data_IF_263094204415
#
_entry.id   IF_263094204415
#
_cell.length_a   1.000
_cell.length_b   1.000
_cell.length_c   1.000
_cell.angle_alpha   90.00
_cell.angle_beta   90.00
_cell.angle_gamma   90.00
#
_symmetry.space_group_name_H-M   'P 1'
#
loop_
_entity.id
_entity.type
_entity.pdbx_description
1 polymer ?
#
# COMPACT_ATOMS: atom_id res chain seq x y z
N UNK A 1 -1.48 9.15 -2.13
CA UNK A 1 -0.48 8.54 -3.05
C UNK A 1 -0.88 8.63 -4.43
N UNK A 2 0.11 9.44 -5.13
CA UNK A 2 -0.54 10.44 -6.65
C UNK A 2 -1.47 11.66 -7.04
N UNK A 3 -1.67 11.98 -5.48
CA UNK A 3 -3.26 12.93 -5.70
C UNK A 3 -2.83 13.37 -6.74
N UNK A 4 -1.74 14.73 -6.65
CA UNK A 4 -1.51 15.98 -7.90
C UNK A 4 -1.33 15.33 -8.98
N UNK A 5 -0.66 14.20 -9.01
CA UNK A 5 -0.47 13.56 -10.53
C UNK A 5 -2.63 13.09 -11.02
N UNK A 6 -2.79 12.63 -10.31
CA UNK A 6 -4.66 12.39 -10.65
C UNK A 6 -5.15 13.50 -10.88
N UNK A 7 -5.50 14.56 -10.28
CA UNK A 7 -6.16 15.81 -10.72
C UNK A 7 -5.72 16.68 -11.60
N UNK A 8 -4.71 16.54 -12.01
CA UNK A 8 -4.00 17.11 -13.10
C UNK A 8 -4.78 15.87 -14.69
N UNK A 9 -4.72 14.76 -14.48
CA UNK A 9 -5.02 13.79 -15.63
C UNK A 9 -6.48 13.67 -15.62
N UNK A 10 -7.12 13.84 -14.63
CA UNK A 10 -8.59 14.14 -13.89
C UNK A 10 -9.02 15.43 -14.90
N UNK A 11 -8.25 16.64 -14.78
CA UNK A 11 -8.33 17.81 -15.24
C UNK A 11 -8.44 17.76 -17.05
N UNK A 12 -6.95 17.19 -17.48
CA UNK A 12 -6.98 16.85 -18.80
C UNK A 12 -8.07 16.12 -19.68
N UNK A 13 -8.65 14.83 -19.27
CA UNK A 13 -9.69 14.24 -19.71
C UNK A 13 -11.37 14.97 -19.23
N UNK A 14 -11.10 15.53 -18.40
CA UNK A 14 -12.75 16.71 -18.17
C UNK A 14 -13.07 17.22 -19.90
N UNK A 15 -12.06 18.01 -21.00
CA UNK A 15 -11.98 18.10 -21.96
C UNK A 15 -12.85 17.14 -23.01
N UNK A 16 -12.64 15.70 -22.58
CA UNK A 16 -13.23 15.12 -23.51
C UNK A 16 -14.37 14.70 -22.63
N UNK A 17 -14.61 14.30 -21.61
CA UNK A 17 -15.69 13.52 -21.03
C UNK A 17 -17.03 15.04 -22.01
N UNK A 18 -17.98 13.92 -22.25
CA UNK A 18 -19.28 14.60 -22.57
C UNK A 18 -19.71 14.82 -24.31
N UNK A 19 -17.87 14.82 -24.72
CA UNK A 19 -17.88 15.05 -26.35
C UNK A 19 -18.23 13.59 -27.28
N UNK A 20 -19.53 13.81 -27.72
CA UNK A 20 -19.93 12.49 -28.67
C UNK A 20 -18.98 12.60 -30.23
N UNK A 21 -17.85 13.23 -30.28
CA UNK A 21 -16.85 13.26 -31.26
C UNK A 21 -15.95 14.09 -30.92
N UNK A 22 -14.74 13.28 -30.58
CA UNK A 22 -12.93 13.59 -30.56
C UNK A 22 -12.43 13.87 -31.79
N UNK A 23 -11.93 14.97 -32.09
CA UNK A 23 -10.86 15.57 -33.09
C UNK A 23 -9.60 15.37 -33.20
N UNK A 24 -8.80 15.40 -34.38
CA UNK A 24 -7.27 15.23 -33.94
C UNK A 24 -6.67 16.47 -32.60
N UNK A 25 -7.46 17.81 -32.80
CA UNK A 25 -7.04 19.03 -32.30
C UNK A 25 -7.21 18.71 -30.72
N UNK A 26 -7.97 18.23 -30.53
CA UNK A 26 -9.07 17.64 -28.92
C UNK A 26 -7.72 16.24 -28.30
N UNK A 27 -7.20 15.48 -29.06
CA UNK A 27 -6.27 14.45 -28.84
C UNK A 27 -4.99 15.40 -28.80
N UNK A 28 -4.79 15.96 -29.49
CA UNK A 28 -3.53 16.85 -29.14
C UNK A 28 -3.33 17.41 -28.39
N UNK A 29 -4.24 18.16 -27.72
CA UNK A 29 -4.57 19.08 -26.49
C UNK A 29 -4.57 18.46 -25.23
N UNK A 30 -4.78 17.12 -24.81
CA UNK A 30 -4.93 16.50 -24.09
C UNK A 30 -3.95 16.06 -23.92
N UNK A 31 -2.84 15.22 -24.96
CA UNK A 31 -1.67 14.66 -24.82
C UNK A 31 -1.31 15.64 -24.35
N UNK A 32 -0.99 16.82 -25.02
CA UNK A 32 -0.12 18.04 -24.09
C UNK A 32 -0.39 18.23 -22.57
N UNK A 33 -1.52 17.99 -22.33
CA UNK A 33 -1.89 18.45 -20.79
C UNK A 33 -1.37 17.01 -20.27
N UNK A 34 -1.31 16.03 -20.68
CA UNK A 34 -1.03 14.34 -20.25
C UNK A 34 0.41 15.14 -19.73
N UNK A 35 1.39 15.03 -21.04
CA UNK A 35 2.80 15.06 -20.78
C UNK A 35 3.30 16.07 -19.88
N UNK A 36 2.29 17.65 -19.61
CA UNK A 36 2.74 18.66 -18.85
C UNK A 36 2.37 18.04 -17.08
N UNK A 37 1.06 16.86 -17.30
CA UNK A 37 0.83 16.41 -15.74
C UNK A 37 2.19 15.89 -15.23
N UNK A 38 2.57 14.81 -16.37
CA UNK A 38 3.64 13.92 -16.05
C UNK A 38 4.91 14.58 -15.73
N UNK A 39 5.53 15.58 -15.86
CA UNK A 39 6.58 16.31 -15.90
C UNK A 39 6.55 16.87 -15.01
N UNK A 40 5.18 17.34 -14.33
CA UNK A 40 4.51 18.17 -12.88
C UNK A 40 4.89 17.60 -11.79
N UNK A 41 5.04 15.66 -12.15
CA UNK A 41 4.90 14.73 -11.37
C UNK A 41 6.32 14.52 -11.21
N UNK A 42 7.71 15.13 -11.76
CA UNK A 42 8.71 14.42 -11.85
C UNK A 42 9.17 13.17 -12.43
N UNK A 43 8.32 12.65 -13.56
CA UNK A 43 8.37 12.06 -14.58
C UNK A 43 9.31 12.70 -15.56
N UNK A 44 10.40 12.36 -16.01
CA UNK A 44 11.60 12.45 -16.76
C UNK A 44 10.85 12.90 -18.48
N UNK A 45 11.23 14.12 -18.53
CA UNK A 45 11.02 15.02 -19.94
C UNK A 45 10.57 13.89 -21.19
N UNK A 46 11.42 13.15 -21.28
CA UNK A 46 11.59 12.31 -22.72
C UNK A 46 11.11 11.11 -22.15
N UNK A 47 10.80 10.21 -21.27
CA UNK A 47 10.02 9.28 -21.20
C UNK A 47 8.53 9.61 -21.36
N UNK A 48 8.06 11.30 -20.23
CA UNK A 48 6.65 11.48 -20.90
C UNK A 48 6.18 11.96 -22.11
N UNK A 49 7.24 12.61 -23.48
CA UNK A 49 7.43 12.48 -24.48
C UNK A 49 6.70 11.30 -25.27
N UNK A 50 7.42 10.46 -25.29
CA UNK A 50 7.48 9.22 -25.68
C UNK A 50 6.54 8.33 -25.12
N UNK A 51 6.03 8.69 -24.05
CA UNK A 51 4.36 7.93 -23.60
C UNK A 51 3.46 8.47 -24.64
N UNK A 52 3.57 9.80 -24.49
CA UNK A 52 2.29 10.72 -25.14
C UNK A 52 2.36 10.59 -26.63
N UNK A 53 3.29 10.43 -27.16
CA UNK A 53 3.65 10.15 -28.74
C UNK A 53 2.37 8.64 -28.97
N UNK A 54 3.26 7.66 -28.13
CA UNK A 54 2.17 6.50 -28.15
C UNK A 54 0.57 6.72 -28.27
N UNK A 55 0.24 7.39 -26.88
CA UNK A 55 -0.73 7.51 -26.65
C UNK A 55 -1.38 8.38 -28.07
N UNK A 56 -1.02 9.39 -28.62
CA UNK A 56 -1.38 10.53 -29.61
C UNK A 56 -1.96 9.09 -31.08
N UNK A 57 -0.58 8.28 -31.52
CA UNK A 57 -0.50 7.43 -32.36
C UNK A 57 -1.78 6.37 -32.48
N UNK A 58 -2.04 5.91 -31.01
CA UNK A 58 -3.56 5.08 -30.96
C UNK A 58 -4.25 5.75 -30.85
N UNK A 59 -4.38 7.07 -30.06
CA UNK A 59 -5.91 7.92 -30.22
C UNK A 59 -6.51 8.39 -31.84
N UNK A 60 -5.22 8.39 -32.65
CA UNK A 60 -5.69 9.51 -33.69
C UNK A 60 -6.10 8.44 -34.43
N UNK A 61 -6.18 7.10 -34.35
CA UNK A 61 -6.93 5.73 -34.75
C UNK A 61 -8.10 5.94 -35.52
N UNK A 62 -8.86 5.47 -36.72
CA UNK A 62 -10.30 5.77 -37.26
C UNK A 62 -11.32 5.42 -36.16
N UNK A 63 -11.00 3.98 -35.60
CA UNK A 63 -11.41 3.34 -34.07
C UNK A 63 -12.15 4.18 -33.05
N UNK A 64 -10.92 5.09 -32.63
CA UNK A 64 -10.89 6.14 -31.17
C UNK A 64 -12.10 7.04 -32.25
N UNK A 65 -11.70 7.69 -32.95
CA UNK A 65 -12.69 8.83 -33.43
C UNK A 65 -14.00 8.58 -34.12
N UNK A 66 -14.34 7.55 -34.33
CA UNK A 66 -15.65 6.86 -34.94
C UNK A 66 -15.94 6.10 -33.42
N UNK A 67 -15.89 5.91 -32.58
CA UNK A 67 -16.19 5.26 -31.46
C UNK A 67 -17.45 6.27 -30.61
N UNK A 68 -18.63 5.23 -30.26
CA UNK A 68 -19.61 5.48 -29.40
C UNK A 68 -19.41 6.31 -28.19
N UNK A 69 -18.20 6.40 -27.78
CA UNK A 69 -17.97 6.88 -26.32
C UNK A 69 -16.21 7.31 -26.44
N UNK A 70 -15.93 7.53 -27.22
CA UNK A 70 -14.82 8.28 -27.34
C UNK A 70 -13.36 8.96 -26.50
N UNK A 71 -14.22 9.35 -25.46
CA UNK A 71 -13.65 10.11 -24.19
C UNK A 71 -13.04 8.56 -23.11
N UNK A 72 -13.92 7.53 -23.30
CA UNK A 72 -13.70 6.37 -22.06
C UNK A 72 -12.82 5.67 -22.79
N UNK A 73 -12.35 5.44 -24.67
CA UNK A 73 -11.58 4.79 -25.12
C UNK A 73 -9.95 5.42 -25.21
N UNK A 74 -10.28 6.77 -24.85
CA UNK A 74 -8.89 7.04 -25.18
C UNK A 74 -8.48 7.23 -23.47
N UNK A 75 -9.67 6.60 -22.13
CA UNK A 75 -8.96 6.77 -20.90
C UNK A 75 -8.56 5.45 -20.55
N UNK A 76 -8.74 4.78 -21.61
CA UNK A 76 -8.38 2.93 -21.54
C UNK A 76 -7.33 2.86 -21.90
N UNK A 77 -6.74 3.82 -23.70
CA UNK A 77 -6.06 3.75 -24.06
C UNK A 77 -4.41 4.26 -23.18
N UNK A 78 -4.74 5.26 -22.45
CA UNK A 78 -3.92 5.93 -21.43
C UNK A 78 -3.96 4.91 -20.46
N UNK A 79 -4.72 4.27 -19.92
CA UNK A 79 -4.71 3.31 -18.56
C UNK A 79 -3.71 2.47 -19.49
N UNK A 80 -4.06 1.39 -20.59
CA UNK A 80 -2.93 0.48 -20.65
C UNK A 80 -1.75 0.85 -21.05
N UNK A 81 -1.15 2.15 -21.87
CA UNK A 81 -0.24 2.35 -21.76
C UNK A 81 0.70 2.92 -20.55
N UNK A 82 0.18 3.51 -19.33
CA UNK A 82 0.85 3.97 -18.03
C UNK A 82 0.88 2.00 -17.41
N UNK A 83 -0.13 0.96 -17.50
CA UNK A 83 0.21 -0.61 -17.09
C UNK A 83 1.34 -0.59 -18.09
N UNK A 84 1.97 -0.48 -19.15
CA UNK A 84 2.88 -1.13 -20.03
C UNK A 84 4.08 -0.36 -19.26
N UNK A 85 4.10 1.04 -19.66
CA UNK A 85 5.17 2.19 -19.04
C UNK A 85 5.78 1.15 -17.64
N UNK A 86 5.01 0.54 -16.59
CA UNK A 86 5.08 0.41 -15.05
C UNK A 86 5.33 -1.38 -15.15
N UNK A 87 5.31 -2.10 -16.39
CA UNK A 87 6.02 -2.89 -16.29
C UNK A 87 5.33 -4.39 -16.84
N UNK A 88 3.82 -3.78 -17.21
CA UNK A 88 2.79 -4.71 -17.93
C UNK A 88 2.62 -5.37 -16.39
N UNK A 89 3.08 -6.40 -16.01
CA UNK A 89 2.16 -7.50 -15.40
C UNK A 89 3.33 -7.85 -13.68
N UNK A 90 2.79 -8.29 -12.93
CA UNK A 90 3.10 -8.36 -11.82
C UNK A 90 4.82 -9.56 -11.98
N UNK A 91 5.73 -9.48 -11.43
CA UNK A 91 6.80 -9.72 -11.06
C UNK A 91 6.74 -10.73 -9.86
N UNK A 92 6.70 -11.86 -9.46
CA UNK A 92 6.63 -12.50 -8.31
C UNK A 92 8.33 -11.84 -7.95
N UNK A 93 8.14 -12.62 -6.39
CA UNK A 93 9.13 -12.66 -5.99
C UNK A 93 10.07 -14.03 -5.90
N UNK A 94 11.32 -13.95 -6.18
CA UNK A 94 12.12 -15.62 -6.11
C UNK A 94 12.24 -15.79 -5.15
N UNK A 95 11.59 -16.91 -4.43
CA UNK A 95 12.34 -17.82 -3.21
C UNK A 95 12.46 -19.33 -3.56
N UNK A 96 12.86 -19.12 -4.69
CA UNK A 96 13.32 -20.65 -4.65
C UNK A 96 14.79 -21.21 -4.17
N UNK A 97 15.20 -21.69 -3.91
CA UNK A 97 16.65 -22.01 -2.44
C UNK A 97 16.31 -22.86 -1.59
N UNK A 98 17.44 -22.95 -0.77
CA UNK A 98 17.33 -23.89 0.05
C UNK A 98 19.03 -23.51 1.04
N UNK A 99 18.91 -22.03 1.81
CA UNK A 99 17.53 -21.61 1.49
C UNK A 99 18.09 -20.29 0.72
N UNK A 100 16.84 -19.64 -0.06
CA UNK A 100 16.78 -18.79 -0.97
C UNK A 100 17.27 -17.50 -0.38
N UNK A 101 18.36 -16.70 -1.19
CA UNK A 101 19.05 -15.43 -0.22
C UNK A 101 18.39 -14.35 -1.16
N UNK A 102 18.29 -13.66 -0.18
CA UNK A 102 17.57 -11.99 -0.76
C UNK A 102 18.71 -11.18 -0.16
N UNK A 103 19.59 -10.42 -0.93
CA UNK A 103 19.90 -9.15 -0.65
C UNK A 103 19.58 -7.59 -0.59
N UNK A 104 19.73 -6.85 0.50
CA UNK A 104 18.65 -5.59 0.60
C UNK A 104 19.95 -4.87 0.23
N UNK A 105 19.85 -3.96 -1.06
CA UNK A 105 20.57 -3.04 -1.36
C UNK A 105 19.79 -1.69 -1.54
N UNK A 106 20.31 -0.35 -1.50
CA UNK A 106 20.45 1.23 -1.48
C UNK A 106 20.80 2.11 -0.44
N UNK A 107 20.16 3.14 -0.66
CA UNK A 107 20.90 4.64 0.15
C UNK A 107 20.87 4.63 1.87
N UNK A 108 21.26 5.15 2.52
CA UNK A 108 20.68 5.51 4.31
C UNK A 108 19.76 6.13 4.01
N UNK A 109 18.67 5.49 5.09
CA UNK A 109 17.00 6.83 4.60
C UNK A 109 16.74 5.86 3.79
N UNK A 110 16.57 5.14 2.92
CA UNK A 110 15.62 5.01 1.86
C UNK A 110 14.85 3.79 2.58
N UNK A 111 15.19 3.26 3.84
CA UNK A 111 13.99 2.05 4.24
C UNK A 111 14.40 0.54 4.57
N UNK A 112 15.36 0.47 4.05
CA UNK A 112 15.96 -0.83 4.30
C UNK A 112 15.66 -2.11 4.97
N UNK A 113 15.41 -1.41 6.05
CA UNK A 113 15.96 -2.13 7.42
C UNK A 113 14.53 -2.74 7.66
N UNK A 114 13.56 -1.41 7.76
CA UNK A 114 11.84 -1.45 7.54
C UNK A 114 11.43 -2.01 6.95
N UNK A 115 11.89 -2.24 5.33
CA UNK A 115 11.54 -3.45 4.76
C UNK A 115 12.47 -4.49 4.41
N UNK A 116 13.11 -4.79 5.56
CA UNK A 116 13.63 -6.46 5.97
C UNK A 116 12.89 -6.74 6.32
N UNK A 117 12.15 -6.37 7.52
CA UNK A 117 11.14 -6.48 8.81
C UNK A 117 9.93 -6.91 7.47
N UNK A 118 9.53 -6.06 7.39
CA UNK A 118 8.11 -5.70 6.39
C UNK A 118 7.88 -7.14 5.34
N UNK A 119 9.48 -7.44 4.64
CA UNK A 119 9.47 -8.60 3.30
C UNK A 119 8.99 -10.16 4.66
N UNK A 120 9.95 -9.84 5.77
CA UNK A 120 9.99 -11.21 6.64
C UNK A 120 8.86 -11.47 6.90
N UNK A 121 7.85 -10.56 7.72
CA UNK A 121 6.84 -10.40 8.14
C UNK A 121 5.77 -11.13 6.98
N UNK A 122 5.76 -10.71 5.72
CA UNK A 122 4.97 -10.55 4.21
C UNK A 122 5.24 -12.28 4.19
N UNK A 123 6.62 -13.14 4.07
CA UNK A 123 6.88 -13.91 3.56
C UNK A 123 6.56 -15.31 5.22
N UNK A 124 6.56 -15.15 5.93
CA UNK A 124 5.98 -16.15 7.07
C UNK A 124 4.27 -15.66 7.39
N UNK A 125 3.80 -15.08 6.51
CA UNK A 125 2.21 -14.98 6.96
C UNK A 125 1.84 -15.10 6.02
N UNK A 126 2.36 -14.67 4.73
CA UNK A 126 1.16 -14.84 3.47
C UNK A 126 1.89 -15.51 2.66
N UNK A 127 3.03 -16.61 3.16
CA UNK A 127 3.79 -17.10 1.92
C UNK A 127 4.15 -18.32 3.06
N UNK A 128 4.02 -18.41 4.21
CA UNK A 128 4.34 -19.93 5.11
C UNK A 128 5.66 -20.23 5.08
N UNK A 129 6.87 -19.09 4.53
CA UNK A 129 8.10 -19.86 5.10
C UNK A 129 8.49 -19.18 6.01
N UNK A 130 10.23 -19.48 6.81
CA UNK A 130 10.39 -19.58 7.43
C UNK A 130 12.14 -18.78 7.54
N UNK A 131 11.27 -16.92 7.34
CA UNK A 131 13.17 -16.35 6.84
C UNK A 131 13.97 -16.23 8.11
N UNK A 132 14.84 -16.07 7.65
CA UNK A 132 16.37 -15.73 8.88
C UNK A 132 16.66 -13.80 8.06
N UNK A 133 16.54 -13.25 9.41
CA UNK A 133 16.93 -11.52 8.92
C UNK A 133 18.49 -11.40 9.34
N UNK A 134 19.28 -10.65 8.61
CA UNK A 134 20.93 -10.69 8.58
C UNK A 134 20.98 -9.56 8.51
N UNK A 135 21.85 -8.72 10.08
CA UNK A 135 22.46 -7.70 9.92
C UNK A 135 23.61 -7.70 9.13
N UNK A 136 23.93 -7.19 8.14
CA UNK A 136 24.89 -6.76 7.19
C UNK A 136 25.44 -5.51 7.45
N UNK A 137 24.32 -4.30 8.00
CA UNK A 137 25.47 -3.36 8.17
C UNK A 137 26.09 -2.83 9.56
N UNK A 138 27.04 -3.34 9.21
CA UNK A 138 28.41 -2.98 10.40
C UNK A 138 28.85 -1.67 10.74
N UNK A 139 28.76 -0.62 10.19
CA UNK A 139 28.94 0.52 10.32
C UNK A 139 27.99 1.22 11.62
N UNK A 140 26.62 0.69 11.21
CA UNK A 140 25.76 1.36 12.46
C UNK A 140 25.30 0.42 14.06
N UNK A 141 25.77 0.43 14.75
CA UNK A 141 24.94 -0.28 15.86
C UNK A 141 23.62 -0.11 16.23
N UNK A 142 22.97 1.07 15.69
CA UNK A 142 21.85 1.22 16.23
C UNK A 142 20.84 0.81 15.09
N UNK A 143 21.67 0.52 13.81
CA UNK A 143 20.63 -0.58 12.58
C UNK A 143 20.35 -2.05 12.79
N UNK A 144 21.33 -2.39 13.73
CA UNK A 144 21.49 -4.05 14.01
C UNK A 144 20.73 -4.14 15.05
N UNK A 145 20.45 -3.38 16.27
CA UNK A 145 19.74 -3.27 17.01
C UNK A 145 17.96 -2.71 16.84
N UNK A 146 18.52 -2.10 15.74
CA UNK A 146 16.20 -1.74 14.98
C UNK A 146 16.29 -2.79 14.40
N UNK A 147 16.64 -4.19 13.53
CA UNK A 147 16.61 -5.05 13.27
C UNK A 147 16.22 -6.21 13.92
N UNK A 148 17.00 -6.39 15.15
CA UNK A 148 16.74 -6.86 16.34
C UNK A 148 15.57 -6.57 16.56
N UNK A 149 15.04 -5.55 17.22
CA UNK A 149 13.54 -5.15 17.52
C UNK A 149 12.43 -5.81 16.62
N UNK A 150 12.65 -5.28 15.12
CA UNK A 150 11.78 -5.67 14.16
C UNK A 150 11.46 -7.47 13.90
N UNK A 151 12.29 -7.72 14.14
CA UNK A 151 12.39 -9.64 14.30
C UNK A 151 12.19 -9.84 15.58
N UNK A 152 11.99 -9.39 16.59
CA UNK A 152 11.25 -9.68 18.04
C UNK A 152 9.66 -9.55 17.53
N UNK A 153 9.29 -8.25 17.09
CA UNK A 153 8.04 -7.82 17.15
C UNK A 153 7.31 -8.76 16.21
N UNK A 154 7.99 -9.05 15.31
CA UNK A 154 7.17 -10.13 14.41
C UNK A 154 7.93 -11.43 14.72
N UNK A 155 8.53 -11.85 15.76
CA UNK A 155 8.44 -13.49 16.15
C UNK A 155 9.72 -14.40 14.80
N UNK A 156 10.29 -13.89 14.33
CA UNK A 156 11.19 -13.94 13.00
C UNK A 156 12.22 -13.97 13.86
N UNK A 157 13.71 -15.15 13.75
CA UNK A 157 14.89 -15.10 14.26
C UNK A 157 15.71 -14.08 12.99
N UNK A 158 16.87 -13.56 13.93
CA UNK A 158 17.61 -12.80 13.15
C UNK A 158 19.12 -13.52 13.47
N UNK A 159 20.50 -12.65 12.55
CA UNK A 159 21.41 -13.30 12.61
C UNK A 159 22.52 -12.15 12.91
N UNK A 160 23.42 -11.80 13.74
CA UNK A 160 24.17 -10.96 14.52
C UNK A 160 25.03 -11.05 14.89
N UNK A 161 26.23 -10.48 14.24
CA UNK A 161 27.90 -10.90 14.86
C UNK A 161 28.23 -9.38 15.04
N UNK A 162 27.87 -8.82 16.15
CA UNK A 162 28.32 -7.40 16.78
C UNK A 162 29.51 -6.99 16.77
N UNK A 163 30.29 -7.94 16.84
CA UNK A 163 32.26 -7.83 17.10
C UNK A 163 32.59 -7.99 15.55
N UNK A 164 32.11 -8.75 14.78
CA UNK A 164 32.43 -9.11 13.07
C UNK A 164 32.62 -7.84 12.16
N UNK A 165 33.52 -7.14 11.74
CA UNK A 165 33.93 -5.62 10.64
C UNK A 165 33.87 -6.02 9.11
N UNK A 166 33.63 -7.80 8.79
CA UNK A 166 33.42 -8.01 7.71
C UNK A 166 32.02 -8.66 7.18
N UNK A 167 31.17 -7.87 6.79
CA UNK A 167 29.97 -7.73 6.18
C UNK A 167 29.81 -9.04 5.25
N UNK A 168 30.69 -9.59 4.48
CA UNK A 168 30.96 -10.69 3.60
C UNK A 168 30.78 -11.85 4.50
N UNK A 169 31.87 -11.94 5.33
CA UNK A 169 31.89 -13.08 6.08
C UNK A 169 30.53 -13.30 7.06
N UNK A 170 29.77 -12.39 7.80
CA UNK A 170 28.76 -12.09 8.36
C UNK A 170 27.49 -13.19 7.35
N UNK A 171 27.27 -12.56 5.83
CA UNK A 171 26.48 -12.91 5.29
C UNK A 171 26.76 -14.69 4.94
N UNK A 172 27.90 -15.08 4.62
CA UNK A 172 28.38 -16.41 4.58
C UNK A 172 27.81 -17.10 5.54
N UNK A 173 28.13 -17.11 6.95
CA UNK A 173 27.84 -17.70 8.23
C UNK A 173 26.23 -17.48 8.39
N UNK A 174 25.73 -16.26 8.64
CA UNK A 174 24.40 -16.35 8.16
C UNK A 174 23.86 -17.34 7.28
N UNK A 175 24.17 -17.44 5.98
CA UNK A 175 23.47 -18.67 5.35
C UNK A 175 24.08 -19.85 5.55
N UNK A 176 25.16 -20.39 6.31
CA UNK A 176 25.55 -20.89 6.85
C UNK A 176 24.25 -21.84 8.16
N UNK A 177 24.17 -20.64 8.86
CA UNK A 177 23.48 -20.82 10.35
C UNK A 177 21.55 -21.01 9.29
N UNK A 178 21.48 -20.38 8.53
CA UNK A 178 20.14 -20.34 7.99
C UNK A 178 19.86 -21.86 7.41
N UNK A 179 21.15 -22.90 6.65
CA UNK A 179 20.50 -24.42 6.72
C UNK A 179 20.53 -25.51 7.80
N UNK A 180 21.55 -24.95 8.83
CA UNK A 180 21.38 -25.97 10.04
C UNK A 180 20.16 -25.19 10.91
N UNK A 181 19.56 -24.29 10.62
CA UNK A 181 18.32 -24.27 11.66
C UNK A 181 17.01 -24.03 10.89
N UNK A 182 17.18 -25.02 9.42
CA UNK A 182 15.78 -25.12 8.34
C UNK A 182 15.50 -23.94 8.11
N UNK A 183 16.26 -22.92 7.83
CA UNK A 183 15.51 -21.74 7.68
C UNK A 183 15.41 -21.83 6.08
N UNK A 184 13.94 -21.56 5.19
CA UNK A 184 14.34 -21.89 3.80
C UNK A 184 14.37 -20.04 2.74
N UNK A 185 14.37 -19.04 3.81
CA UNK A 185 14.79 -17.90 3.36
C UNK A 185 15.55 -17.18 4.26
N UNK A 186 16.85 -16.24 3.55
CA UNK A 186 17.80 -15.10 4.44
C UNK A 186 17.53 -13.97 4.02
N UNK A 187 17.32 -12.92 4.19
CA UNK A 187 17.09 -12.03 4.16
C UNK A 187 18.41 -11.04 4.46
N UNK A 188 19.41 -10.09 3.64
CA UNK A 188 20.31 -9.65 4.36
C UNK A 188 20.01 -7.68 3.66
N UNK A 189 20.63 -7.41 5.47
CA UNK A 189 20.06 -6.30 5.08
C UNK A 189 21.40 -5.51 5.34
N UNK A 190 21.61 -4.68 4.08
CA UNK A 190 23.21 -4.17 3.86
C UNK A 190 23.22 -2.48 4.52
N UNK A 191 24.23 -2.26 4.83
CA UNK A 191 24.45 -1.05 4.88
C UNK A 191 24.10 0.55 3.87
N UNK A 192 24.20 1.14 4.20
CA UNK A 192 23.78 2.45 2.94
C UNK A 192 24.32 3.70 3.61
N UNK A 193 25.02 4.23 2.37
CA UNK A 193 25.38 5.60 2.74
C UNK A 193 24.90 6.61 2.15
N UNK A 194 24.99 8.01 2.69
CA UNK A 194 23.96 9.04 2.20
C UNK A 194 24.09 9.37 0.33
N UNK A 195 25.27 8.65 -0.23
CA UNK A 195 25.56 8.79 -1.11
C UNK A 195 26.45 7.73 -2.07
N UNK A 196 26.12 7.87 -3.50
CA UNK A 196 26.44 6.18 -4.06
C UNK A 196 28.66 6.48 -3.41
N UNK A 197 29.11 5.55 -3.14
CA UNK A 197 30.39 5.29 -2.88
C UNK A 197 31.09 4.29 -3.86
N UNK A 198 32.24 4.29 -3.96
CA UNK A 198 32.50 3.24 -4.43
C UNK A 198 33.36 1.88 -3.56
N UNK A 199 32.88 2.26 -2.05
CA UNK A 199 33.36 1.45 -1.02
C UNK A 199 32.18 0.66 -0.77
N UNK A 200 31.33 1.32 -0.82
CA UNK A 200 29.96 0.71 -0.13
C UNK A 200 29.47 -0.38 -1.57
N UNK A 201 29.67 0.40 -2.78
CA UNK A 201 29.22 -0.50 -3.68
C UNK A 201 29.90 -1.88 -3.99
N UNK A 202 31.05 -2.21 -3.95
CA UNK A 202 32.13 -2.76 -3.64
C UNK A 202 32.07 -4.17 -2.43
N UNK A 203 31.56 -3.52 -1.55
CA UNK A 203 31.04 -4.25 -0.20
C UNK A 203 29.84 -5.06 -0.92
N UNK A 204 28.58 -4.25 -1.38
CA UNK A 204 27.49 -5.06 -1.57
C UNK A 204 27.90 -5.72 -2.94
N UNK A 205 28.47 -5.68 -3.75
CA UNK A 205 29.59 -6.38 -4.96
C UNK A 205 30.05 -7.80 -4.53
N UNK A 206 30.09 -7.50 -3.37
CA UNK A 206 31.65 -8.59 -2.80
C UNK A 206 30.63 -9.47 -1.95
N UNK A 207 29.52 -9.17 -1.34
CA UNK A 207 28.88 -10.30 -0.66
C UNK A 207 27.63 -10.70 -1.94
N UNK A 208 27.13 -10.01 -2.45
CA UNK A 208 26.30 -10.64 -3.93
C UNK A 208 27.53 -11.83 -4.04
N UNK A 209 28.48 -11.62 -4.50
CA UNK A 209 29.49 -12.73 -4.94
C UNK A 209 29.77 -13.82 -4.22
N UNK A 210 29.58 -13.38 -2.67
CA UNK A 210 29.98 -14.49 -1.55
C UNK A 210 28.91 -15.64 -1.67
N UNK A 211 27.79 -15.01 -1.71
CA UNK A 211 26.10 -15.82 -1.45
C UNK A 211 25.36 -15.98 -2.69
N UNK A 212 25.34 -15.17 -3.82
CA UNK A 212 24.88 -15.90 -4.86
C UNK A 212 23.12 -15.87 -4.73
N UNK A 213 22.73 -14.17 -4.66
CA UNK A 213 21.29 -14.68 -4.24
C UNK A 213 20.72 -14.27 -4.91
N UNK A 214 19.28 -14.95 -4.72
CA UNK A 214 18.41 -15.34 -5.82
C UNK A 214 17.37 -13.86 -6.45
N UNK A 215 17.70 -12.99 -4.99
CA UNK A 215 17.40 -11.98 -5.66
C UNK A 215 18.17 -10.85 -4.62
N UNK A 216 17.86 -9.51 -6.09
CA UNK A 216 18.73 -8.02 -4.98
C UNK A 216 18.02 -7.29 -5.16
N UNK A 217 17.23 -7.15 -4.58
CA UNK A 217 16.35 -5.91 -4.12
C UNK A 217 16.92 -4.15 -3.65
N UNK A 218 16.55 -3.41 -4.61
CA UNK A 218 16.99 -2.09 -4.28
C UNK A 218 16.18 -1.15 -3.85
N UNK A 219 15.85 -0.95 -2.57
CA UNK A 219 15.16 0.07 -2.07
C UNK A 219 15.43 1.56 -2.50
N UNK A 220 14.42 1.87 -2.85
CA UNK A 220 14.31 3.49 -3.35
C UNK A 220 13.32 4.00 -2.73
N UNK A 221 13.60 5.55 -1.67
CA UNK A 221 12.68 6.15 -1.08
C UNK A 221 11.96 6.87 -2.26
N UNK A 222 10.83 6.85 -2.81
CA UNK A 222 10.14 7.80 -3.91
C UNK A 222 9.55 9.22 -3.96
N UNK A 223 9.98 9.34 -2.64
CA UNK A 223 10.17 11.07 -2.02
C UNK A 223 11.39 11.49 -2.44
N UNK A 224 12.39 11.13 -3.31
CA UNK A 224 13.49 11.59 -3.92
C UNK A 224 13.34 12.39 -5.20
N UNK A 225 12.31 11.97 -6.11
CA UNK A 225 12.16 12.27 -7.02
C UNK A 225 13.55 11.69 -8.22
N UNK A 226 13.75 12.68 -8.92
CA UNK A 226 14.98 12.45 -10.34
C UNK A 226 16.02 12.19 -9.38
N UNK A 227 16.63 11.88 -8.71
CA UNK A 227 17.92 11.65 -7.63
C UNK A 227 17.66 9.79 -7.26
N UNK A 228 16.28 9.62 -7.06
CA UNK A 228 16.02 7.96 -6.93
C UNK A 228 16.13 7.10 -8.27
N UNK A 229 15.73 8.01 -9.53
CA UNK A 229 16.15 7.07 -10.82
C UNK A 229 17.83 7.49 -10.98
N UNK A 230 18.45 8.33 -10.88
CA UNK A 230 20.25 8.39 -10.69
C UNK A 230 20.81 7.13 -9.93
N UNK A 231 20.35 6.87 -9.16
CA UNK A 231 20.69 5.99 -7.87
C UNK A 231 20.60 4.98 -8.46
N UNK A 232 18.96 4.69 -8.73
CA UNK A 232 18.63 3.55 -9.25
C UNK A 232 19.53 2.61 -10.76
N UNK A 233 20.15 4.01 -11.96
CA UNK A 233 21.00 3.34 -12.69
C UNK A 233 22.14 3.18 -12.18
N UNK A 234 22.91 4.07 -11.26
CA UNK A 234 24.16 3.57 -10.61
C UNK A 234 24.05 1.85 -9.94
N UNK A 235 23.29 2.11 -9.08
CA UNK A 235 23.21 0.57 -8.32
C UNK A 235 23.03 -0.77 -9.70
N UNK A 236 22.26 -0.12 -10.54
CA UNK A 236 21.90 -1.23 -11.61
C UNK A 236 23.05 -1.64 -12.42
N UNK A 237 23.94 -0.81 -12.91
CA UNK A 237 24.79 -0.75 -13.58
C UNK A 237 25.72 -1.84 -12.63
N UNK A 238 26.08 -1.62 -11.77
CA UNK A 238 26.64 -2.43 -10.43
C UNK A 238 26.62 -3.67 -9.79
N UNK A 239 25.25 -3.99 -9.77
CA UNK A 239 24.59 -5.27 -9.08
C UNK A 239 24.25 -6.11 -9.81
N UNK A 240 23.51 -5.22 -11.20
CA UNK A 240 22.36 -5.90 -11.69
C UNK A 240 20.44 -6.29 -10.73
N UNK A 241 20.82 -5.70 -10.49
CA UNK A 241 19.63 -5.98 -9.30
C UNK A 241 18.41 -6.65 -9.85
N UNK A 242 17.80 -7.69 -9.44
CA UNK A 242 16.39 -8.15 -10.05
C UNK A 242 15.26 -7.06 -9.73
N UNK A 243 15.10 -6.68 -8.92
CA UNK A 243 13.88 -5.43 -8.85
C UNK A 243 13.92 -4.23 -7.52
N UNK A 244 13.06 -3.77 -7.75
CA UNK A 244 12.97 -2.47 -7.33
C UNK A 244 11.64 -2.52 -6.07
N UNK A 245 12.36 -1.96 -4.69
CA UNK A 245 11.04 -1.53 -4.06
C UNK A 245 10.95 -0.02 -3.47
N UNK A 246 9.26 0.23 -3.82
CA UNK A 246 8.81 1.34 -3.60
C UNK A 246 9.09 1.77 -2.07
N UNK A 247 9.49 2.97 -1.06
CA UNK A 247 9.19 2.97 -0.27
C UNK A 247 8.79 4.32 0.42
N UNK A 248 8.10 4.74 1.34
CA UNK A 248 7.33 6.05 1.46
C UNK A 248 6.43 6.69 0.58
N UNK A 249 5.63 6.19 0.35
CA UNK A 249 4.74 5.96 -1.05
C UNK A 249 3.52 6.69 0.26
N UNK A 250 3.25 6.82 1.44
CA UNK A 250 2.49 7.83 1.78
C UNK A 250 2.76 8.99 1.91
N UNK A 251 4.03 10.00 1.78
CA UNK A 251 4.36 10.75 1.72
C UNK A 251 3.67 11.99 0.52
N UNK A 252 3.71 12.82 0.82
CA UNK A 252 3.30 13.95 -0.30
C UNK A 252 4.63 13.26 -1.63
N UNK A 253 4.32 12.49 -2.12
CA UNK A 253 4.88 12.14 -3.48
C UNK A 253 4.11 12.04 -4.88
N UNK A 254 4.77 12.98 -5.86
CA UNK A 254 4.50 13.24 -7.05
C UNK A 254 4.01 11.71 -8.15
N UNK A 255 4.79 10.86 -7.44
CA UNK A 255 4.53 9.71 -7.83
C UNK A 255 5.54 9.24 -9.56
N UNK A 256 6.02 10.19 -9.90
CA UNK A 256 6.77 10.24 -11.08
C UNK A 256 8.13 9.22 -11.04
N UNK A 257 8.56 9.36 -9.80
CA UNK A 257 10.19 8.59 -9.81
C UNK A 257 9.38 7.12 -9.94
N UNK A 258 8.72 6.75 -9.72
CA UNK A 258 8.36 5.04 -9.90
C UNK A 258 8.74 5.04 -11.85
N UNK A 259 7.62 5.37 -12.43
CA UNK A 259 7.33 5.49 -13.25
C UNK A 259 9.07 5.70 -14.61
N UNK A 260 9.85 6.80 -13.70
CA UNK A 260 11.26 7.24 -14.01
C UNK A 260 12.17 6.35 -14.00
N UNK A 261 11.98 5.64 -12.81
CA UNK A 261 13.36 4.34 -12.51
C UNK A 261 12.57 2.98 -13.27
N UNK A 262 11.92 2.42 -13.18
CA UNK A 262 11.11 1.13 -14.26
C UNK A 262 11.69 1.38 -15.60
N UNK A 263 11.51 2.61 -16.19
CA UNK A 263 11.80 2.77 -17.62
C UNK A 263 13.47 2.96 -17.80
N UNK A 264 14.26 3.66 -16.66
CA UNK A 264 15.65 4.09 -16.64
C UNK A 264 16.46 3.00 -16.69
N UNK A 265 15.95 1.71 -15.98
CA UNK A 265 16.77 0.20 -15.98
C UNK A 265 16.39 -0.97 -16.21
N UNK A 266 15.04 -0.70 -16.72
CA UNK A 266 13.93 -1.75 -17.44
C UNK A 266 14.25 -2.96 -16.20
N UNK A 267 13.82 -2.88 -14.60
CA UNK A 267 13.39 -3.93 -13.77
C UNK A 267 12.49 -3.73 -13.35
N UNK A 268 11.98 -4.78 -12.78
CA UNK A 268 10.36 -5.10 -12.53
C UNK A 268 10.17 -3.81 -10.67
N UNK A 269 9.52 -3.44 -10.82
CA UNK A 269 9.22 -3.13 -9.56
C UNK A 269 8.28 -4.07 -8.68
N UNK A 270 8.77 -4.58 -7.31
CA UNK A 270 8.20 -5.74 -6.86
C UNK A 270 7.42 -5.68 -5.86
N UNK A 271 7.56 -4.45 -4.64
CA UNK A 271 6.59 -4.03 -3.60
C UNK A 271 6.50 -2.80 -4.14
N UNK A 272 5.61 -2.03 -2.76
CA UNK A 272 5.39 -1.00 -2.37
C UNK A 272 5.57 -1.10 -0.74
N UNK A 273 6.49 -0.32 -0.29
CA UNK A 273 6.07 -0.50 1.35
C UNK A 273 5.60 1.25 2.21
N UNK A 274 4.63 1.19 2.45
CA UNK A 274 4.11 2.24 2.80
C UNK A 274 3.90 2.32 4.39
N UNK A 275 4.09 3.78 5.19
CA UNK A 275 3.99 3.85 6.48
C UNK A 275 5.31 3.29 7.38
N UNK A 276 4.89 2.90 8.25
CA UNK A 276 5.74 2.29 9.27
C UNK A 276 5.42 0.85 9.79
N UNK A 277 4.36 0.60 9.81
CA UNK A 277 3.51 -0.97 10.71
C UNK A 277 4.33 -2.27 9.54
N UNK A 278 4.19 -3.49 10.05
CA UNK A 278 4.71 -4.40 9.44
C UNK A 278 4.48 -5.46 8.86
N UNK A 279 2.76 -4.93 8.58
CA UNK A 279 2.04 -5.31 7.82
C UNK A 279 1.47 -4.78 6.33
N UNK A 280 2.70 -3.38 6.36
CA UNK A 280 2.16 -2.42 5.39
C UNK A 280 3.50 -2.41 3.99
N UNK A 281 2.93 -3.60 3.41
CA UNK A 281 3.72 -4.10 2.19
C UNK A 281 2.95 -4.60 1.35
N UNK A 282 2.59 -3.80 -0.05
CA UNK A 282 2.04 -4.05 -0.73
C UNK A 282 2.46 -5.05 -2.02
N UNK A 283 1.98 -6.14 -2.88
CA UNK A 283 2.90 -6.16 -3.99
C UNK A 283 2.54 -5.01 -5.00
N UNK A 284 3.58 -4.80 -5.71
CA UNK A 284 3.35 -3.81 -7.01
C UNK A 284 2.38 -4.51 -7.98
N UNK A 285 0.94 -4.01 -8.17
CA UNK A 285 0.26 -4.57 -9.34
C UNK A 285 0.14 -3.40 -10.43
N UNK A 286 1.00 -3.36 -11.76
CA UNK A 286 0.92 -2.17 -12.69
C UNK A 286 -0.06 -2.00 -12.98
N UNK A 287 -1.31 -2.65 -13.47
CA UNK A 287 -3.05 -1.59 -13.52
C UNK A 287 -3.58 -1.55 -12.32
N UNK A 288 -3.47 -2.01 -11.20
CA UNK A 288 -3.68 -1.27 -10.30
C UNK A 288 -3.40 0.52 -9.61
N UNK A 289 -2.07 -0.18 -10.07
CA UNK A 289 -1.46 1.67 -9.99
C UNK A 289 -1.70 2.40 -10.88
N UNK A 290 -1.80 2.00 -12.50
CA UNK A 290 -2.36 2.84 -13.61
C UNK A 290 -3.78 3.55 -12.82
N UNK A 291 -4.80 2.56 -12.51
CA UNK A 291 -5.96 2.67 -11.83
C UNK A 291 -6.18 3.26 -11.06
N UNK A 292 -5.20 3.52 -9.72
CA UNK A 292 -5.02 4.64 -8.93
C UNK A 292 -4.65 5.91 -9.18
N UNK A 293 -3.55 6.13 -10.37
CA UNK A 293 -3.20 7.19 -11.19
C UNK A 293 -3.78 8.00 -11.79
N UNK A 294 -5.26 7.16 -12.59
CA UNK A 294 -6.21 7.77 -13.34
C UNK A 294 -7.48 7.68 -12.19
N UNK A 295 -7.68 7.66 -11.19
CA UNK A 295 -8.61 8.40 -10.05
C UNK A 295 -9.95 7.31 -10.50
N UNK A 296 -9.31 6.24 -10.77
CA UNK A 296 -10.46 4.72 -11.13
C UNK A 296 -10.83 4.06 -9.85
N UNK A 297 -9.64 4.21 -8.87
CA UNK A 297 -10.01 3.97 -7.67
C UNK A 297 -8.96 1.85 -7.78
N UNK A 298 -9.52 1.05 -6.99
CA UNK A 298 -8.72 0.31 -6.65
C UNK A 298 -9.45 -0.63 -5.81
N UNK A 299 -10.52 -1.30 -6.35
CA UNK A 299 -11.47 -2.27 -5.48
C UNK A 299 -10.97 -3.48 -5.25
N UNK A 300 -10.14 -3.83 -6.12
CA UNK A 300 -9.44 -5.25 -5.96
C UNK A 300 -8.70 -5.28 -4.99
N UNK A 301 -7.58 -4.58 -4.60
CA UNK A 301 -6.98 -4.25 -3.62
C UNK A 301 -8.22 -4.04 -2.20
N UNK A 302 -8.57 -3.38 -2.56
CA UNK A 302 -9.84 -2.86 -1.32
C UNK A 302 -10.47 -4.51 -0.80
N UNK A 303 -11.33 -5.25 -1.49
CA UNK A 303 -11.67 -6.53 -1.71
C UNK A 303 -10.77 -7.33 -0.82
N UNK A 304 -9.82 -7.58 -1.30
CA UNK A 304 -8.10 -8.31 -0.77
C UNK A 304 -8.01 -8.09 0.47
N UNK A 305 -7.91 -6.84 1.03
CA UNK A 305 -7.91 -6.07 2.14
C UNK A 305 -9.12 -6.58 3.20
N UNK A 306 -9.96 -6.59 2.76
CA UNK A 306 -11.22 -6.63 3.43
C UNK A 306 -11.42 -8.49 4.06
N UNK A 307 -11.17 -8.79 2.63
CA UNK A 307 -11.24 -10.54 2.68
C UNK A 307 -10.04 -11.52 3.83
N UNK A 308 -8.67 -10.46 4.10
CA UNK A 308 -7.72 -10.74 4.87
C UNK A 308 -7.89 -10.90 6.09
N UNK A 309 -8.64 -9.79 6.46
CA UNK A 309 -8.85 -9.33 7.79
C UNK A 309 -10.58 -9.65 8.48
N UNK A 310 -11.09 -10.20 7.29
CA UNK A 310 -12.75 -11.04 7.56
C UNK A 310 -12.11 -12.47 8.58
N UNK A 311 -12.63 -12.49 9.67
CA UNK A 311 -13.25 -13.38 10.85
C UNK A 311 -14.61 -13.64 10.34
N UNK A 312 -14.70 -15.09 9.40
CA UNK A 312 -16.10 -15.49 9.21
C UNK A 312 -17.32 -15.58 10.09
N UNK A 313 -16.07 -15.71 11.63
CA UNK A 313 -16.66 -16.16 12.23
C UNK A 313 -17.35 -14.81 13.17
N UNK A 314 -16.95 -13.93 13.31
CA UNK A 314 -17.19 -12.29 13.73
C UNK A 314 -18.24 -11.99 13.15
N UNK A 315 -17.72 -12.00 11.47
CA UNK A 315 -18.85 -11.38 11.01
C UNK A 315 -20.27 -12.14 11.01
N UNK A 316 -20.51 -13.18 10.94
CA UNK A 316 -21.54 -14.35 11.46
C UNK A 316 -22.31 -13.99 13.26
N UNK A 317 -21.24 -13.59 13.60
CA UNK A 317 -22.09 -13.10 15.38
C UNK A 317 -22.60 -11.63 15.26
N UNK A 318 -21.73 -10.62 14.56
CA UNK A 318 -22.25 -9.22 13.94
C UNK A 318 -23.56 -9.14 13.44
N UNK A 319 -23.58 -9.62 12.04
CA UNK A 319 -24.78 -10.02 11.43
C UNK A 319 -26.06 -10.42 12.51
N UNK A 320 -26.00 -11.46 12.98
CA UNK A 320 -26.75 -12.17 14.16
C UNK A 320 -27.24 -11.25 15.17
N UNK A 321 -26.25 -10.23 16.06
CA UNK A 321 -26.65 -9.15 16.39
C UNK A 321 -27.31 -8.50 15.83
N UNK A 322 -26.95 -7.75 14.90
CA UNK A 322 -27.67 -6.75 13.68
C UNK A 322 -29.42 -7.69 13.37
N UNK A 323 -29.46 -8.55 13.06
CA UNK A 323 -30.35 -9.25 12.55
C UNK A 323 -31.42 -8.90 13.95
N UNK A 324 -30.95 -9.55 15.62
CA UNK A 324 -31.46 -9.44 16.43
C UNK A 324 -32.04 -7.89 17.08
N UNK A 325 -31.51 -6.71 16.22
CA UNK A 325 -31.73 -5.56 17.01
C UNK A 325 -30.77 -4.92 17.91
N UNK A 326 -29.88 -6.14 18.77
CA UNK A 326 -28.89 -5.91 19.51
C UNK A 326 -27.42 -5.17 19.40
N UNK A 327 -27.41 -4.68 18.48
CA UNK A 327 -25.70 -3.62 18.31
C UNK A 327 -25.76 -3.35 19.22
N UNK A 328 -24.47 -3.43 19.93
CA UNK A 328 -24.09 -2.36 21.16
C UNK A 328 -22.52 -1.76 21.06
N UNK A 329 -22.21 -1.12 21.78
CA UNK A 329 -20.73 -0.07 21.97
C UNK A 329 -19.87 -1.22 21.90
N UNK A 330 -19.86 -2.46 22.33
CA UNK A 330 -18.77 -3.22 22.53
C UNK A 330 -18.39 -4.14 20.50
N UNK A 331 -19.84 -4.36 20.00
CA UNK A 331 -19.70 -4.66 18.38
C UNK A 331 -19.01 -3.26 17.59
N UNK A 332 -20.00 -2.06 17.83
CA UNK A 332 -18.44 -1.14 17.38
C UNK A 332 -17.38 -0.69 17.40
N UNK A 333 -16.84 -1.10 18.66
CA UNK A 333 -15.68 -0.92 18.97
C UNK A 333 -14.80 -1.63 18.46
N UNK A 334 -15.32 -3.55 18.14
CA UNK A 334 -14.82 -4.34 17.36
C UNK A 334 -14.32 -3.51 15.77
N UNK A 335 -15.50 -3.56 15.23
CA UNK A 335 -15.63 -2.97 14.23
C UNK A 335 -14.60 -1.72 13.57
N UNK A 336 -14.53 -0.41 14.72
CA UNK A 336 -13.56 0.17 14.65
C UNK A 336 -12.37 -0.43 14.57
N UNK A 337 -11.57 -1.30 15.44
CA UNK A 337 -10.46 -2.04 15.59
C UNK A 337 -10.04 -2.72 14.26
N UNK A 338 -11.16 -3.71 13.57
CA UNK A 338 -11.31 -4.21 12.43
C UNK A 338 -10.82 -2.83 11.25
N UNK A 339 -11.83 -1.87 11.17
CA UNK A 339 -11.25 -0.87 9.97
C UNK A 339 -9.85 -0.24 10.28
N UNK A 340 -9.26 0.21 11.73
CA UNK A 340 -7.92 0.24 12.27
C UNK A 340 -6.91 -0.94 11.02
N UNK A 341 -7.13 -2.18 11.67
CA UNK A 341 -6.38 -3.13 10.91
C UNK A 341 -6.39 -3.04 9.50
N UNK A 342 -7.12 -2.78 8.99
CA UNK A 342 -6.92 -3.04 7.41
C UNK A 342 -6.05 -1.65 6.51
N UNK A 343 -5.53 -0.94 7.84
CA UNK A 343 -4.87 0.06 7.15
C UNK A 343 -5.19 1.86 7.53
N UNK A 344 -4.47 2.90 6.69
CA UNK A 344 -4.68 4.02 7.14
C UNK A 344 -6.14 4.23 5.66
N UNK A 345 -7.13 5.09 7.21
CA UNK A 345 -8.41 5.27 6.50
C UNK A 345 -8.18 6.10 5.24
N UNK A 346 -7.69 7.11 4.71
CA UNK A 346 -7.33 8.24 3.59
C UNK A 346 -6.91 6.67 2.87
N UNK A 347 -6.54 5.91 2.72
CA UNK A 347 -5.58 5.04 1.77
C UNK A 347 -7.21 4.05 1.77
N UNK A 348 -7.43 3.92 2.40
CA UNK A 348 -9.10 2.68 1.92
C UNK A 348 -10.15 3.54 1.49
N UNK A 349 -10.45 4.47 1.90
CA UNK A 349 -11.31 5.50 0.68
C UNK A 349 -10.76 6.22 -0.08
N UNK A 350 -9.51 6.25 -0.52
CA UNK A 350 -8.61 6.72 -1.94
C UNK A 350 -8.88 5.51 -2.94
N UNK A 351 -8.65 4.30 -2.50
CA UNK A 351 -9.56 3.29 -3.45
C UNK A 351 -10.94 2.97 -4.09
N UNK A 352 -11.65 3.81 -3.08
CA UNK A 352 -13.12 3.87 -3.66
C UNK A 352 -13.14 4.60 -5.06
N UNK A 353 -13.61 4.41 -6.18
CA UNK A 353 -14.27 5.40 -7.34
C UNK A 353 -14.83 6.52 -7.06
N UNK A 354 -14.58 7.72 -7.24
CA UNK A 354 -15.47 8.72 -6.82
C UNK A 354 -15.14 9.27 -5.41
N UNK A 355 -15.25 8.90 -4.46
CA UNK A 355 -15.54 9.04 -3.41
C UNK A 355 -13.89 9.75 -2.52
N UNK A 356 -13.06 9.57 -3.24
CA UNK A 356 -11.50 10.17 -2.66
C UNK A 356 -11.59 11.69 -2.97
N UNK A 357 -12.32 12.18 -3.85
CA UNK A 357 -12.43 13.99 -3.62
C UNK A 357 -13.30 14.22 -2.85
N UNK A 358 -14.52 14.25 -2.36
CA UNK A 358 -15.37 14.20 -1.41
C UNK A 358 -14.48 14.51 0.15
N UNK A 359 -13.55 13.29 0.45
CA UNK A 359 -13.04 12.91 1.42
C UNK A 359 -11.69 14.03 1.83
N UNK A 360 -10.88 14.29 0.72
CA UNK A 360 -9.90 14.85 0.80
C UNK A 360 -10.26 16.63 1.60
N UNK A 361 -11.15 16.87 2.05
CA UNK A 361 -11.57 17.85 3.06
C UNK A 361 -11.94 17.95 4.62
N UNK A 362 -12.37 16.06 4.80
CA UNK A 362 -12.78 15.42 5.63
C UNK A 362 -11.10 15.45 6.14
N UNK A 363 -10.98 16.03 7.95
CA UNK A 363 -9.66 15.14 8.71
C UNK A 363 -10.34 14.60 9.52
N UNK A 364 -10.49 12.94 8.58
CA UNK A 364 -10.56 12.18 9.20
C UNK A 364 -8.96 11.22 9.40
N UNK A 365 -7.97 12.00 10.23
CA UNK A 365 -7.19 11.21 11.13
C UNK A 365 -7.52 9.93 12.10
N UNK A 366 -5.92 9.32 12.40
CA UNK A 366 -6.65 8.01 12.75
C UNK A 366 -6.63 8.90 14.57
N UNK A 367 -6.38 10.16 14.91
CA UNK A 367 -6.61 10.55 16.39
C UNK A 367 -8.17 10.72 16.43
N UNK A 368 -9.09 10.93 15.50
CA UNK A 368 -10.33 10.86 15.30
C UNK A 368 -11.52 9.83 16.13
N UNK A 369 -10.57 8.77 15.79
CA UNK A 369 -11.28 6.96 16.02
C UNK A 369 -10.61 7.46 18.03
N UNK A 370 -9.17 8.00 18.36
CA UNK A 370 -9.19 7.69 19.64
C UNK A 370 -10.11 8.33 20.25
N UNK A 371 -10.75 8.99 20.15
CA UNK A 371 -11.62 10.07 20.71
C UNK A 371 -12.82 9.28 20.77
N UNK A 372 -13.11 8.47 20.17
CA UNK A 372 -14.24 7.42 19.97
C UNK A 372 -14.17 6.30 20.88
N UNK A 373 -12.89 5.66 20.61
CA UNK A 373 -12.65 4.73 21.58
C UNK A 373 -12.20 4.69 23.24
N UNK A 374 -11.52 6.46 23.26
CA UNK A 374 -11.68 6.71 24.69
C UNK A 374 -12.70 6.74 25.84
N UNK A 375 -14.16 7.38 24.35
CA UNK A 375 -15.51 7.56 24.71
C UNK A 375 -16.13 6.00 25.23
N UNK A 376 -16.01 5.24 24.51
CA UNK A 376 -16.13 3.68 25.03
C UNK A 376 -15.79 3.18 25.96
N UNK A 377 -14.44 3.51 25.76
CA UNK A 377 -13.68 2.71 26.86
C UNK A 377 -13.89 3.62 28.47
N UNK A 378 -14.42 4.63 28.40
CA UNK A 378 -14.66 5.09 29.51
C UNK A 378 -16.38 4.53 30.22
N UNK A 379 -16.81 3.64 29.30
CA UNK A 379 -17.70 3.20 29.37
C UNK A 379 -17.86 1.98 30.56
N UNK A 380 -18.81 1.59 31.61
CA UNK A 380 -18.67 0.57 32.09
C UNK A 380 -19.31 -0.87 30.76
N UNK A 381 -19.02 -2.58 31.19
CA UNK A 381 -19.49 -3.50 30.48
C UNK A 381 -20.84 -3.11 30.10
N UNK A 382 -21.46 -2.96 31.71
CA UNK A 382 -23.09 -3.11 31.28
C UNK A 382 -23.79 -2.07 30.21
N UNK A 383 -22.57 -0.78 30.71
CA UNK A 383 -23.36 0.67 29.18
C UNK A 383 -22.53 0.35 28.36
N UNK A 384 -21.62 -0.55 28.04
CA UNK A 384 -21.24 -1.17 26.28
C UNK A 384 -22.23 -1.75 25.68
N UNK A 385 -22.82 -2.73 26.52
CA UNK A 385 -23.69 -3.72 26.25
C UNK A 385 -25.19 -3.18 26.36
N UNK A 386 -25.45 -2.39 26.73
CA UNK A 386 -26.91 -1.45 26.82
C UNK A 386 -26.74 -0.38 26.79
N UNK A 387 -26.61 0.35 25.42
CA UNK A 387 -26.65 1.86 25.26
C UNK A 387 -27.47 2.42 25.94
N UNK A 388 -28.88 2.02 25.83
CA UNK A 388 -30.60 2.73 26.51
C UNK A 388 -29.90 3.15 27.89
N UNK A 389 -29.31 2.04 28.84
CA UNK A 389 -29.04 2.90 30.04
C UNK A 389 -28.14 3.80 30.10
N UNK A 390 -27.52 4.46 29.31
CA UNK A 390 -26.61 5.93 29.50
C UNK A 390 -27.68 7.30 29.15
N UNK A 391 -28.26 7.51 30.82
CA UNK A 391 -28.45 8.89 31.01
C UNK A 391 -27.48 9.92 31.27
N UNK A 392 -27.95 11.11 31.38
CA UNK A 392 -27.17 12.64 31.42
C UNK A 392 -26.30 12.41 32.48
N UNK A 393 -26.62 11.87 33.74
CA UNK A 393 -25.41 11.91 34.85
C UNK A 393 -24.36 10.91 34.24
N UNK A 394 -24.86 9.37 33.48
CA UNK A 394 -23.75 8.71 32.83
C UNK A 394 -22.87 9.46 31.65
N UNK A 395 -23.68 10.22 31.05
CA UNK A 395 -22.80 10.68 29.90
C UNK A 395 -21.99 11.64 30.69
N UNK A 396 -22.15 12.34 31.39
CA UNK A 396 -21.27 13.72 32.12
C UNK A 396 -19.64 12.74 33.06
N UNK A 397 -20.25 11.61 33.72
CA UNK A 397 -19.11 10.75 34.36
C UNK A 397 -18.44 10.07 32.63
N UNK A 398 -18.95 9.72 32.10
CA UNK A 398 -18.32 9.59 31.02
C UNK A 398 -17.26 10.63 29.71
N UNK A 399 -17.64 11.45 29.94
CA UNK A 399 -17.44 13.25 29.93
C UNK A 399 -15.72 13.07 30.48
N UNK A 400 -16.08 13.06 31.83
CA UNK A 400 -14.83 13.10 32.88
C UNK A 400 -13.76 12.22 32.58
N UNK A 401 -14.33 10.94 32.27
CA UNK A 401 -13.68 9.60 32.13
C UNK A 401 -12.50 9.67 30.94
N UNK A 402 -13.18 10.22 29.96
CA UNK A 402 -12.48 10.32 28.47
C UNK A 402 -11.86 11.22 28.71
N UNK A 403 -11.71 12.87 29.10
CA UNK A 403 -11.59 14.19 29.08
C UNK A 403 -11.98 14.86 27.61
N UNK A 404 -13.48 14.23 27.49
CA UNK A 404 -13.82 14.90 26.14
C UNK A 404 -15.17 15.84 26.91
N UNK A 405 -15.15 16.89 25.61
CA UNK A 405 -16.29 17.38 26.21
C UNK A 405 -17.99 16.95 26.15
N UNK A 406 -18.88 17.52 27.36
CA UNK A 406 -20.22 16.68 26.90
C UNK A 406 -20.96 16.93 25.77
N UNK A 407 -20.68 17.87 25.24
CA UNK A 407 -21.20 18.13 23.97
C UNK A 407 -20.66 17.00 22.78
N UNK A 408 -19.47 16.66 23.06
CA UNK A 408 -18.76 15.62 22.04
C UNK A 408 -19.32 14.53 22.47
N UNK A 409 -18.94 13.87 23.62
CA UNK A 409 -20.04 12.69 24.07
C UNK A 409 -21.31 12.40 23.45
N UNK A 410 -22.48 13.35 23.49
CA UNK A 410 -23.44 14.02 23.09
C UNK A 410 -23.56 13.53 21.74
N UNK A 411 -22.63 14.15 20.93
CA UNK A 411 -23.15 14.32 20.05
C UNK A 411 -22.53 12.49 19.25
N UNK A 412 -22.01 11.98 19.97
CA UNK A 412 -21.40 10.43 19.59
C UNK A 412 -22.61 9.44 19.68
N UNK A 413 -23.36 9.90 21.06
CA UNK A 413 -24.26 9.07 21.22
C UNK A 413 -25.21 9.18 20.46
N UNK A 414 -25.70 10.55 19.73
CA UNK A 414 -26.41 10.84 18.81
C UNK A 414 -26.24 9.67 17.71
N UNK A 415 -24.97 10.32 16.94
CA UNK A 415 -24.68 9.11 16.11
C UNK A 415 -25.05 8.02 16.00
N UNK A 416 -24.42 7.43 17.30
CA UNK A 416 -24.62 5.82 17.42
C UNK A 416 -25.69 5.61 17.26
N UNK A 417 -26.94 6.46 17.56
CA UNK A 417 -28.67 5.89 17.69
C UNK A 417 -28.98 6.08 16.19
N UNK A 418 -28.85 6.75 15.43
CA UNK A 418 -29.23 7.12 14.05
C UNK A 418 -28.44 5.65 13.20
N UNK A 419 -27.28 5.22 13.39
CA UNK A 419 -26.57 4.22 13.26
C UNK A 419 -27.49 3.01 13.42
N UNK A 420 -27.92 3.15 14.76
CA UNK A 420 -28.37 1.72 14.88
C UNK A 420 -30.36 1.39 14.68
N UNK A 421 -30.88 2.98 14.29
CA UNK A 421 -31.77 2.97 13.35
C UNK A 421 -31.86 2.95 11.64
N UNK A 422 -30.83 3.36 11.14
CA UNK A 422 -30.80 2.93 10.38
C UNK A 422 -30.22 1.64 9.77
N UNK A 423 -29.71 1.12 10.67
CA UNK A 423 -29.49 -0.80 10.79
C UNK A 423 -31.01 -1.52 10.75
N UNK A 424 -31.61 -0.99 11.50
CA UNK A 424 -32.78 -2.06 12.12
C UNK A 424 -33.56 -1.49 10.89
N UNK A 425 -33.91 -0.30 9.85
CA UNK A 425 -34.67 0.07 8.90
C UNK A 425 -34.14 -0.93 7.92
N UNK A 426 -32.66 -0.83 7.70
CA UNK A 426 -32.42 -1.87 6.57
C UNK A 426 -32.94 -3.34 6.48
N UNK A 427 -32.88 -3.82 7.97
CA UNK A 427 -33.22 -5.11 8.42
C UNK A 427 -34.80 -5.45 7.99
N UNK A 428 -35.61 -4.17 8.27
CA UNK A 428 -37.03 -4.39 8.11
C UNK A 428 -37.09 -4.52 6.21
N UNK A 429 -36.53 -3.60 5.47
CA UNK A 429 -36.24 -3.93 4.00
C UNK A 429 -35.77 -4.83 3.61
N UNK A 430 -35.51 -6.06 4.31
CA UNK A 430 -34.58 -7.36 3.98
C UNK A 430 -33.08 -6.98 3.05
N UNK A 431 -32.61 -6.02 2.88
CA UNK A 431 -31.45 -5.66 2.01
C UNK A 431 -30.10 -6.01 2.50
N UNK A 432 -30.30 -5.91 3.77
CA UNK A 432 -28.78 -6.57 4.51
C UNK A 432 -28.31 -7.97 3.85
N UNK A 433 -28.86 -8.74 3.26
CA UNK A 433 -28.36 -10.08 2.68
C UNK A 433 -27.49 -9.80 1.26
N UNK A 434 -27.93 -8.52 0.62
CA UNK A 434 -27.37 -7.87 -0.84
C UNK A 434 -26.22 -7.27 -0.44
N UNK A 435 -25.63 -6.89 0.28
CA UNK A 435 -24.87 -6.03 0.55
C UNK A 435 -23.48 -6.58 1.52
N UNK A 436 -23.53 -7.71 2.12
CA UNK A 436 -22.16 -8.28 1.91
C UNK A 436 -21.66 -9.20 1.10
N UNK A 437 -20.11 -9.03 1.18
CA UNK A 437 -19.41 -10.31 0.11
C UNK A 437 -20.09 -11.34 0.51
N UNK A 438 -20.07 -11.91 0.71
CA UNK A 438 -20.16 -13.87 1.15
C UNK A 438 -22.06 -13.91 0.52
N UNK A 439 -22.92 -13.30 0.25
CA UNK A 439 -24.45 -13.71 0.05
C UNK A 439 -24.23 -14.20 -1.15
N UNK A 440 -24.62 -15.60 -1.46
CA UNK A 440 -24.11 -16.85 -2.67
C UNK A 440 -25.30 -15.98 -3.70
N UNK A 441 -24.61 -15.98 -4.32
CA UNK A 441 -25.32 -16.12 -5.96
C UNK A 441 -25.66 -17.83 -6.26
N UNK A 442 -26.92 -17.93 -5.84
CA UNK A 442 -27.67 -19.13 -5.16
C UNK A 442 -28.51 -18.93 -6.90
N UNK A 443 -28.54 -19.61 -8.29
CA UNK A 443 -29.12 -19.70 -8.99
C UNK A 443 -28.73 -19.88 -10.55
N UNK A 444 -27.92 -20.35 -11.12
CA UNK A 444 -27.57 -20.73 -12.48
C UNK A 444 -27.48 -22.38 -12.15
N UNK A 445 -29.00 -22.35 -12.98
CA UNK A 445 -28.86 -23.87 -13.10
C UNK A 445 -28.25 -23.77 -14.49
N UNK A 446 -27.37 -25.25 -14.67
CA UNK A 446 -26.64 -25.80 -15.83
C UNK A 446 -27.53 -26.20 -16.76
N UNK A 447 -27.39 -26.51 -17.88
CA UNK A 447 -28.20 -27.52 -18.64
C UNK A 447 -27.86 -28.54 -18.88
#
# INVERSE_FOLDING_TARGET
MFNNLQDKLDSAFKNLKGQGRITELNVATTVKEIRRALVDADVNYKIAKEFTDKIKDKAVGEKVLNAISPGQLMVKIVKDELTELMGGEEVPLNTKGSPAVILIAGLQGSGKTTFSGKLANYLKTKKGLNPLLVAADIYRPAAMEQLRVLAEQIGVDVHIEAENKDAVSIARSAVASAKSKNKNVVIIDTAGRLAIDELMMTEVANIKNAVTPQEILFVVDSMTGQDAVNTAKAFNDRLDFTGVILTKLDGDTRGGAAISIKYTVNKPIKFVSNGEKMDALDVFYPERMAQRILGMGDITSLVERAQQQFDEEQAKKIESKIRKNKFDFADFKAQLEMIKKMGNMKDLLGMIPGVGKQIKDLDISDDSFKGIEAIIDSMTPEERSNPDLINGNRRKRISNGCGKDIAEVNAFMKQFEQMRDMMKNMNKMGAFGKMMPGGGIGGIKRP
#
